data_IF_408583724866
#
_entry.id   IF_408583724866
#
_cell.length_a   1.000
_cell.length_b   1.000
_cell.length_c   1.000
_cell.angle_alpha   90.00
_cell.angle_beta   90.00
_cell.angle_gamma   90.00
#
_symmetry.space_group_name_H-M   'P 1'
#
loop_
_entity.id
_entity.type
_entity.pdbx_description
1 polymer ?
#
# COMPACT_ATOMS: atom_id res chain seq x y z
N UNK A 1 32.16 -45.97 16.43
CA UNK A 1 30.39 -45.64 15.83
C UNK A 1 30.45 -44.58 15.38
N UNK A 2 29.72 -44.31 14.49
CA UNK A 2 28.89 -43.13 13.93
C UNK A 2 28.63 -41.99 14.37
N UNK A 3 29.07 -40.84 13.48
CA UNK A 3 29.17 -39.69 13.72
C UNK A 3 27.55 -39.37 13.45
N UNK A 4 26.73 -38.69 14.51
CA UNK A 4 25.41 -37.61 14.25
C UNK A 4 25.66 -36.38 14.51
N UNK A 5 26.71 -35.30 13.98
CA UNK A 5 26.15 -33.93 14.42
C UNK A 5 24.63 -33.31 13.59
N UNK A 6 23.91 -33.35 15.01
CA UNK A 6 22.50 -32.78 14.16
C UNK A 6 22.48 -31.40 14.14
N UNK A 7 23.07 -30.73 13.14
CA UNK A 7 23.19 -28.98 12.85
C UNK A 7 21.89 -28.92 12.85
N UNK A 8 21.26 -28.07 13.56
CA UNK A 8 19.76 -27.16 13.86
C UNK A 8 19.90 -26.19 12.89
N UNK A 9 19.49 -26.46 11.62
CA UNK A 9 19.28 -24.89 10.72
C UNK A 9 17.83 -25.16 11.31
N UNK A 10 18.14 -23.48 11.61
CA UNK A 10 17.06 -22.74 12.41
C UNK A 10 16.48 -21.66 11.26
N UNK A 11 15.80 -21.95 10.07
CA UNK A 11 15.49 -21.47 8.79
C UNK A 11 14.41 -20.56 9.88
N UNK A 12 15.25 -19.10 10.38
CA UNK A 12 14.41 -18.08 10.83
C UNK A 12 13.35 -17.66 9.35
N UNK A 13 12.40 -18.40 9.66
CA UNK A 13 11.35 -17.33 8.33
C UNK A 13 11.38 -16.13 9.09
N UNK A 14 12.19 -15.15 9.00
CA UNK A 14 11.84 -13.57 9.01
C UNK A 14 10.58 -13.35 7.89
N UNK A 15 9.14 -13.86 8.07
CA UNK A 15 8.15 -13.57 7.21
C UNK A 15 8.24 -11.52 7.40
N UNK A 16 8.74 -11.21 6.62
CA UNK A 16 8.61 -9.68 6.37
C UNK A 16 7.67 -9.04 7.04
N UNK A 17 7.95 -8.44 8.60
CA UNK A 17 7.46 -7.37 9.28
C UNK A 17 7.34 -5.77 8.65
N UNK A 18 8.70 -5.64 7.69
CA UNK A 18 8.91 -4.72 7.46
C UNK A 18 7.77 -4.53 5.85
N UNK A 19 7.56 -2.98 5.99
CA UNK A 19 6.66 -2.78 4.94
C UNK A 19 6.96 -3.16 3.57
N UNK A 20 6.17 -3.46 2.53
CA UNK A 20 6.53 -3.62 1.39
C UNK A 20 5.84 -2.38 0.52
N UNK A 21 5.14 -1.74 0.76
CA UNK A 21 4.08 -0.71 0.57
C UNK A 21 3.83 0.12 1.59
N UNK A 22 3.97 1.75 0.84
CA UNK A 22 3.43 2.82 2.37
C UNK A 22 2.78 3.63 0.79
N UNK A 23 1.36 3.95 1.29
CA UNK A 23 0.83 5.39 0.86
C UNK A 23 1.08 6.70 1.90
N UNK A 24 0.49 7.85 1.24
CA UNK A 24 0.52 8.97 1.46
C UNK A 24 -0.62 9.58 0.73
N UNK A 25 -1.83 10.35 1.52
CA UNK A 25 -2.41 10.91 0.40
C UNK A 25 -2.87 12.41 1.34
N UNK A 26 -2.53 13.38 0.28
CA UNK A 26 -2.01 14.74 1.08
C UNK A 26 -3.36 15.63 0.61
N UNK A 27 -3.56 16.53 1.44
CA UNK A 27 -5.03 17.43 0.84
C UNK A 27 -4.84 18.44 0.46
N UNK A 28 -3.54 18.86 -0.19
CA UNK A 28 -2.91 19.73 -1.22
C UNK A 28 -2.39 18.85 -2.23
N UNK A 29 -2.70 20.04 -3.16
CA UNK A 29 -1.97 19.64 -4.44
C UNK A 29 -0.15 18.90 -4.87
N UNK A 30 0.60 20.02 -3.55
CA UNK A 30 1.86 20.39 -3.37
C UNK A 30 2.50 19.39 -2.32
N UNK A 31 1.90 17.98 -2.07
CA UNK A 31 1.99 17.11 -1.10
C UNK A 31 1.84 17.80 0.23
N UNK A 32 1.74 18.75 0.96
CA UNK A 32 1.12 19.03 1.74
C UNK A 32 -0.23 19.38 2.46
N UNK A 33 -0.13 19.42 3.93
CA UNK A 33 -1.74 19.47 4.57
C UNK A 33 -2.14 18.54 5.04
N UNK A 34 -3.36 18.04 5.16
CA UNK A 34 -3.60 17.00 6.02
C UNK A 34 -3.16 15.90 5.71
N UNK A 35 -2.46 15.00 6.04
CA UNK A 35 -1.91 13.86 5.58
C UNK A 35 -2.40 12.29 6.16
N UNK A 36 -3.31 11.46 5.79
CA UNK A 36 -3.05 9.87 5.82
C UNK A 36 -2.13 9.19 5.46
N UNK A 37 -1.48 8.07 5.71
CA UNK A 37 -0.51 7.41 5.60
C UNK A 37 -1.02 6.26 6.06
N UNK A 38 -0.30 5.32 5.35
CA UNK A 38 -0.87 3.35 5.84
C UNK A 38 0.55 2.89 4.94
N UNK A 39 1.36 1.77 5.77
CA UNK A 39 1.69 0.96 5.17
C UNK A 39 0.96 -0.41 5.57
N UNK A 40 1.85 -1.68 4.81
CA UNK A 40 1.75 -2.84 5.03
C UNK A 40 2.24 -3.84 5.15
N UNK A 41 2.63 -5.41 5.06
CA UNK A 41 3.50 -6.19 4.61
C UNK A 41 3.07 -6.37 3.17
N UNK A 42 3.93 -7.21 2.56
CA UNK A 42 3.55 -7.43 1.37
C UNK A 42 3.36 -8.92 1.19
N UNK A 43 2.50 -9.10 1.73
CA UNK A 43 2.20 -10.45 1.53
C UNK A 43 0.88 -10.62 0.63
N UNK A 44 0.92 -11.65 -0.16
CA UNK A 44 0.22 -11.53 -1.51
C UNK A 44 -1.83 -11.73 -1.35
N UNK A 45 -1.95 -10.98 -2.26
CA UNK A 45 -3.86 -10.99 -2.10
C UNK A 45 -4.15 -9.52 -2.39
N UNK A 46 -5.36 -9.63 -1.50
CA UNK A 46 -6.20 -7.80 -1.50
C UNK A 46 -6.42 -7.49 -0.30
N UNK A 47 -6.57 -6.17 0.07
CA UNK A 47 -6.93 -5.63 1.36
C UNK A 47 -7.79 -4.05 0.91
N UNK A 48 -9.17 -3.93 1.25
CA UNK A 48 -9.69 -2.65 1.43
C UNK A 48 -9.49 -2.09 2.43
N UNK A 49 -9.27 -0.81 2.52
CA UNK A 49 -8.83 0.18 3.26
C UNK A 49 -9.54 1.29 3.54
N UNK A 50 -10.92 1.23 4.00
CA UNK A 50 -11.95 2.63 4.34
C UNK A 50 -10.63 3.69 5.12
N UNK A 51 -10.72 4.68 4.45
CA UNK A 51 -10.30 5.99 5.33
C UNK A 51 -11.12 6.47 6.64
N UNK A 52 -10.08 6.79 7.33
CA UNK A 52 -11.08 7.47 8.58
C UNK A 52 -11.75 8.67 8.29
N UNK A 53 -12.75 9.35 9.06
CA UNK A 53 -13.62 10.12 8.55
C UNK A 53 -13.15 11.12 8.10
N UNK A 54 -11.66 11.77 9.21
CA UNK A 54 -11.58 13.14 8.96
C UNK A 54 -10.03 13.18 7.57
N UNK A 55 -10.24 11.88 7.20
CA UNK A 55 -9.11 12.19 5.89
C UNK A 55 -10.41 11.68 4.33
N UNK A 56 -11.38 11.02 4.79
CA UNK A 56 -12.31 11.14 3.26
C UNK A 56 -12.64 12.22 2.78
N UNK A 57 -12.87 12.20 1.40
CA UNK A 57 -12.69 13.07 0.19
C UNK A 57 -11.88 14.48 0.64
N UNK A 58 -11.04 14.73 0.93
CA UNK A 58 -9.83 15.29 1.33
C UNK A 58 -8.89 15.40 0.27
N UNK A 59 -8.26 14.32 -0.29
CA UNK A 59 -7.37 13.81 -0.89
C UNK A 59 -6.87 14.35 -2.21
N UNK A 60 -5.91 15.25 -2.44
CA UNK A 60 -5.58 16.25 -3.40
C UNK A 60 -4.18 15.34 -4.62
N UNK A 61 -3.58 14.86 -3.67
CA UNK A 61 -2.14 14.44 -4.14
C UNK A 61 -1.59 13.34 -3.61
N UNK A 62 -1.10 12.31 -3.58
CA UNK A 62 -0.46 11.35 -3.38
C UNK A 62 0.99 10.87 -3.05
N UNK A 63 1.68 10.38 -2.45
CA UNK A 63 3.03 9.82 -2.38
C UNK A 63 2.83 8.34 -1.95
N UNK A 64 3.22 7.26 -2.95
CA UNK A 64 2.91 5.95 -2.76
C UNK A 64 4.35 5.47 -3.19
N UNK A 65 4.77 4.30 -2.24
CA UNK A 65 5.72 3.49 -2.69
C UNK A 65 5.43 1.95 -2.84
N UNK A 66 5.81 1.64 -3.50
CA UNK A 66 4.66 0.19 -4.17
C UNK A 66 5.62 -0.66 -4.05
N UNK A 67 6.83 -0.78 -3.61
CA UNK A 67 7.80 -1.26 -3.24
C UNK A 67 8.79 -1.58 -2.34
N UNK A 68 9.36 -2.35 -1.71
CA UNK A 68 10.99 -1.99 -0.25
C UNK A 68 11.63 -3.39 -1.03
N UNK A 69 12.86 -2.97 -1.81
CA UNK A 69 13.60 -3.94 -1.83
C UNK A 69 14.39 -4.43 -1.12
N UNK A 70 14.93 -3.72 0.49
CA UNK A 70 16.30 -4.02 1.48
C UNK A 70 15.50 -4.88 1.89
N UNK A 71 13.39 -4.64 2.56
CA UNK A 71 12.93 -5.06 3.55
C UNK A 71 11.86 -6.00 3.20
N UNK A 72 11.54 -6.31 1.74
CA UNK A 72 10.37 -6.87 1.10
C UNK A 72 10.63 -7.24 -0.26
N UNK A 73 12.08 -7.99 -0.67
CA UNK A 73 12.19 -7.88 -2.32
C UNK A 73 11.29 -9.22 -2.39
N UNK A 74 10.43 -9.96 -2.46
CA UNK A 74 9.69 -11.07 -2.94
C UNK A 74 8.36 -10.36 -3.45
N UNK A 75 7.86 -8.68 -2.98
CA UNK A 75 6.27 -8.53 -2.78
C UNK A 75 6.67 -7.21 -3.81
N UNK A 76 5.42 -7.56 -4.40
CA UNK A 76 5.20 -6.13 -5.36
C UNK A 76 3.44 -5.39 -4.91
N UNK A 77 3.12 -4.37 -4.87
CA UNK A 77 1.67 -4.01 -4.12
C UNK A 77 1.31 -3.16 -5.58
N UNK A 78 0.07 -2.90 -5.60
CA UNK A 78 -0.79 -2.36 -6.43
C UNK A 78 -1.79 -1.60 -5.29
N UNK A 79 -1.67 -0.37 -5.57
CA UNK A 79 -2.85 0.35 -4.81
C UNK A 79 -4.06 1.42 -5.66
N UNK A 80 -5.55 0.79 -5.49
CA UNK A 80 -6.50 1.75 -6.24
C UNK A 80 -7.52 2.64 -5.51
N UNK A 81 -7.67 3.42 -6.05
CA UNK A 81 -8.57 4.75 -5.48
C UNK A 81 -10.18 4.19 -5.58
N UNK A 82 -10.55 3.99 -4.60
CA UNK A 82 -12.31 4.21 -4.21
C UNK A 82 -12.99 5.61 -3.91
N UNK A 83 -13.95 6.13 -4.30
CA UNK A 83 -14.93 7.23 -3.76
C UNK A 83 -16.18 6.89 -3.02
N UNK A 84 -16.30 5.42 -3.14
CA UNK A 84 -16.97 4.90 -2.29
C UNK A 84 -16.50 3.79 -0.85
N UNK A 85 -17.31 3.64 -0.15
CA UNK A 85 -17.03 2.56 1.20
C UNK A 85 -16.33 0.92 0.46
N UNK A 86 -15.64 0.24 1.28
CA UNK A 86 -15.73 -0.97 1.44
C UNK A 86 -14.81 -1.09 -0.11
N UNK A 87 -14.50 -0.12 -0.51
CA UNK A 87 -13.59 -0.58 -2.10
C UNK A 87 -14.70 -1.20 -3.37
N UNK A 88 -15.93 -0.47 -2.79
CA UNK A 88 -17.20 -1.18 -4.27
C UNK A 88 -17.06 -0.97 -5.64
N UNK A 89 -17.07 -2.30 -6.62
CA UNK A 89 -16.49 -1.92 -7.45
C UNK A 89 -17.02 -0.93 -8.56
N UNK A 90 -18.16 -0.20 -8.12
CA UNK A 90 -19.13 0.47 -9.25
C UNK A 90 -18.08 1.70 -10.07
N UNK A 91 -17.33 2.62 -9.27
CA UNK A 91 -16.13 3.04 -9.79
C UNK A 91 -15.07 3.15 -9.38
N UNK A 92 -14.23 2.35 -10.03
CA UNK A 92 -12.52 2.37 -9.86
C UNK A 92 -12.19 3.54 -10.14
N UNK A 93 -10.90 4.20 -9.07
CA UNK A 93 -10.40 5.37 -9.75
C UNK A 93 -8.74 5.31 -10.06
N UNK A 94 -7.75 5.84 -10.03
CA UNK A 94 -6.70 5.83 -10.00
C UNK A 94 -5.85 4.82 -9.90
N UNK A 95 -4.98 3.97 -10.22
CA UNK A 95 -4.22 2.94 -9.93
C UNK A 95 -2.35 3.38 -9.95
N UNK A 96 -1.79 3.08 -9.31
CA UNK A 96 -0.61 2.71 -9.45
C UNK A 96 0.15 1.88 -8.84
N UNK A 97 1.15 1.15 -9.54
CA UNK A 97 1.77 -0.08 -9.02
C UNK A 97 3.20 0.14 -9.41
N UNK A 98 3.90 1.43 -9.25
CA UNK A 98 5.25 2.30 -9.16
C UNK A 98 5.55 2.84 -8.27
N UNK A 99 6.67 3.07 -7.90
CA UNK A 99 6.72 4.52 -6.71
C UNK A 99 5.78 5.91 -7.35
N UNK A 100 5.71 6.37 -6.90
CA UNK A 100 4.37 7.58 -7.50
C UNK A 100 4.55 8.66 -6.43
N UNK A 101 4.69 9.96 -7.08
CA UNK A 101 4.82 11.67 -5.99
C UNK A 101 3.65 12.27 -7.06
N UNK A 102 2.69 12.00 -7.12
CA UNK A 102 1.96 13.47 -7.92
C UNK A 102 0.60 13.86 -7.65
N UNK A 103 0.04 14.97 -7.93
CA UNK A 103 -1.33 15.29 -8.13
C UNK A 103 -2.57 14.33 -8.74
N UNK A 104 -3.48 13.98 -7.64
CA UNK A 104 -4.44 13.58 -8.68
C UNK A 104 -4.86 13.90 -9.32
N UNK A 105 -5.60 13.26 -10.89
CA UNK A 105 -6.71 13.58 -11.63
C UNK A 105 -7.73 14.70 -10.81
N UNK A 106 -7.64 15.67 -11.98
CA UNK A 106 -8.33 16.81 -11.55
C UNK A 106 -9.60 16.51 -10.79
N UNK A 107 -10.61 15.25 -12.14
CA UNK A 107 -11.99 14.76 -11.46
C UNK A 107 -11.78 13.54 -10.28
N UNK A 108 -10.91 12.93 -9.72
CA UNK A 108 -10.28 12.49 -8.50
C UNK A 108 -10.22 13.35 -7.49
N UNK A 109 -9.98 14.83 -7.07
CA UNK A 109 -9.67 15.42 -6.22
C UNK A 109 -10.34 15.58 -5.08
N UNK A 110 -10.44 15.31 -4.39
CA UNK A 110 -11.60 15.41 -3.12
C UNK A 110 -12.49 14.12 -3.12
N UNK A 111 -11.98 13.33 -3.74
CA UNK A 111 -13.13 11.76 -4.05
C UNK A 111 -12.80 10.46 -3.39
N UNK A 112 -11.63 10.91 -3.01
CA UNK A 112 -10.74 9.28 -2.31
C UNK A 112 -11.78 9.34 -0.75
N UNK A 113 -12.38 7.77 -1.09
CA UNK A 113 -12.76 7.17 0.43
C UNK A 113 -12.43 6.03 0.95
N UNK A 114 -11.79 5.32 -0.04
CA UNK A 114 -11.18 3.94 0.42
C UNK A 114 -9.80 3.88 -0.99
N UNK A 115 -9.22 3.15 -0.21
CA UNK A 115 -8.01 2.57 -1.17
C UNK A 115 -8.10 1.13 -0.94
N UNK A 116 -7.77 0.05 -2.14
CA UNK A 116 -7.68 -1.22 -1.98
C UNK A 116 -6.04 -1.14 -2.59
N UNK A 117 -5.22 -2.24 -1.62
CA UNK A 117 -4.25 -2.96 -1.99
C UNK A 117 -4.62 -4.15 -2.45
N UNK A 118 -3.41 -4.73 -3.57
CA UNK A 118 -3.26 -5.91 -4.76
C UNK A 118 -2.20 -6.04 -4.50
N UNK A 119 -1.34 -7.04 -3.90
CA UNK A 119 0.10 -7.65 -3.72
C UNK A 119 0.00 -8.93 -4.73
N UNK A 120 1.48 -9.03 -5.36
CA UNK A 120 1.58 -9.83 -5.89
C UNK A 120 3.39 -10.30 -5.31
N UNK A 121 3.23 -11.34 -5.79
CA UNK A 121 5.14 -12.43 -5.41
C UNK A 121 5.61 -11.89 -6.92
N UNK A 122 7.51 -11.64 -6.90
CA UNK A 122 7.73 -10.93 -7.41
C UNK A 122 8.87 -11.92 -8.25
#
# INVERSE_FOLDING_TARGET
MKLTTIAAAAVIALAGNASAWRVYLHSFTDFRGLTYTKAGPGGTGSKCHNLPEEYRYTANSITYYAYNSQTNPSSRCKITLYDTPDCDTVIKGPSYSVDTKKALPEDWRNRVYAFKTECWAV
#
